data_IF_834948618674
#
_entry.id   IF_834948618674
#
_cell.length_a   1.000
_cell.length_b   1.000
_cell.length_c   1.000
_cell.angle_alpha   90.00
_cell.angle_beta   90.00
_cell.angle_gamma   90.00
#
_symmetry.space_group_name_H-M   'P 1'
#
loop_
_entity.id
_entity.type
_entity.pdbx_description
1 polymer ?
#
# COMPACT_ATOMS: atom_id res chain seq x y z
N UNK A 1 3.60 -6.50 17.87
CA UNK A 1 2.82 -5.34 17.16
C UNK A 1 2.39 -4.46 18.48
N UNK A 2 2.85 -3.26 18.34
CA UNK A 2 1.81 -2.38 19.65
C UNK A 2 0.70 -1.48 19.33
N UNK A 3 0.18 -1.13 20.13
CA UNK A 3 -0.98 -0.50 20.33
C UNK A 3 -1.66 0.61 18.94
N UNK A 4 -0.52 1.20 18.63
CA UNK A 4 0.09 2.37 17.62
C UNK A 4 0.37 2.08 16.07
N UNK A 5 -0.03 1.69 15.19
CA UNK A 5 0.68 1.52 13.96
C UNK A 5 0.64 2.61 12.85
N UNK A 6 1.76 2.76 12.23
CA UNK A 6 1.83 4.21 10.83
C UNK A 6 1.18 3.15 9.94
N UNK A 7 0.68 3.63 8.78
CA UNK A 7 1.04 2.52 7.36
C UNK A 7 0.74 4.27 6.70
N UNK A 8 1.22 3.86 5.63
CA UNK A 8 1.79 4.33 4.48
C UNK A 8 1.86 3.63 2.88
N UNK A 9 0.79 3.87 2.05
CA UNK A 9 0.44 3.05 0.67
C UNK A 9 1.06 3.64 -0.36
N UNK A 10 2.28 2.98 -1.30
CA UNK A 10 1.97 3.58 -2.40
C UNK A 10 0.81 3.11 -3.66
N UNK A 11 0.67 4.37 -4.64
CA UNK A 11 -0.17 4.11 -5.44
C UNK A 11 0.51 4.24 -7.08
N UNK A 12 -0.43 3.51 -8.10
CA UNK A 12 0.08 3.68 -9.18
C UNK A 12 -0.89 3.83 -10.38
N UNK A 13 -1.39 4.45 -11.21
CA UNK A 13 -2.03 5.19 -12.39
C UNK A 13 -2.56 3.84 -13.31
N UNK A 14 -4.13 3.74 -13.48
CA UNK A 14 -4.57 3.21 -14.36
C UNK A 14 -5.82 4.02 -15.39
N UNK A 15 -6.33 3.00 -16.13
CA UNK A 15 -7.09 3.45 -17.20
C UNK A 15 -6.67 4.84 -17.70
N UNK A 16 -7.20 5.53 -18.54
CA UNK A 16 -7.13 6.48 -19.58
C UNK A 16 -6.27 7.56 -19.08
N UNK A 17 -4.32 7.78 -19.23
CA UNK A 17 -3.84 8.87 -18.85
C UNK A 17 -3.16 8.48 -17.40
N UNK A 18 -3.80 7.45 -16.66
CA UNK A 18 -3.59 6.79 -15.39
C UNK A 18 -4.05 7.76 -14.21
N UNK A 19 -5.24 8.59 -14.51
CA UNK A 19 -5.78 8.76 -13.82
C UNK A 19 -6.52 8.89 -12.31
N UNK A 20 -6.58 7.10 -12.84
CA UNK A 20 -7.45 6.28 -11.46
C UNK A 20 -5.99 5.58 -10.62
N UNK A 21 -6.60 5.52 -9.54
CA UNK A 21 -5.37 5.15 -8.38
C UNK A 21 -5.71 3.45 -7.92
N UNK A 22 -4.82 2.71 -8.34
CA UNK A 22 -5.02 1.53 -7.60
C UNK A 22 -3.58 1.01 -6.68
N UNK A 23 -3.97 0.46 -5.16
CA UNK A 23 -2.64 0.10 -4.63
C UNK A 23 -1.57 -0.63 -5.24
N UNK A 24 -0.20 0.53 -4.74
CA UNK A 24 0.72 -0.63 -5.54
C UNK A 24 1.47 -1.56 -4.52
N UNK A 25 1.42 -0.45 -3.12
CA UNK A 25 2.52 -1.09 -1.97
C UNK A 25 2.00 -0.39 -1.01
N UNK A 26 1.85 -1.44 0.33
CA UNK A 26 1.28 -1.06 1.70
C UNK A 26 2.88 -1.61 2.62
N UNK A 27 3.26 -0.45 3.27
CA UNK A 27 3.78 -0.51 4.73
C UNK A 27 3.13 -0.12 6.24
N UNK A 28 3.88 -0.99 6.72
CA UNK A 28 3.44 -0.38 8.30
C UNK A 28 4.34 -0.60 9.08
N UNK A 29 4.33 0.16 10.23
CA UNK A 29 5.48 -0.07 11.33
C UNK A 29 4.99 0.12 12.50
N UNK A 30 5.92 0.21 13.65
CA UNK A 30 5.07 -0.02 15.01
C UNK A 30 5.73 1.19 15.78
N UNK A 31 5.42 1.70 16.79
CA UNK A 31 5.68 2.58 17.54
C UNK A 31 7.32 2.96 18.08
N UNK A 32 7.63 1.65 17.81
CA UNK A 32 9.27 1.72 17.83
C UNK A 32 10.03 1.37 16.55
N UNK A 33 8.93 1.97 15.47
CA UNK A 33 9.27 1.87 14.25
C UNK A 33 10.04 0.85 13.54
N UNK A 34 10.02 -0.37 13.99
CA UNK A 34 10.36 -1.64 13.14
C UNK A 34 9.14 -1.80 12.25
N UNK A 35 9.60 -2.12 11.13
CA UNK A 35 8.27 -2.78 9.91
C UNK A 35 7.88 -3.50 10.47
N UNK A 36 6.58 -3.58 10.38
CA UNK A 36 5.88 -5.21 10.51
C UNK A 36 5.43 -5.52 9.76
N UNK A 37 4.89 -4.98 8.72
CA UNK A 37 4.58 -5.17 7.56
C UNK A 37 4.82 -4.36 5.71
N UNK A 38 5.41 -5.23 5.04
CA UNK A 38 5.58 -4.58 3.58
C UNK A 38 5.41 -5.69 2.35
N UNK A 39 4.75 -5.21 1.66
CA UNK A 39 3.97 -5.98 0.59
C UNK A 39 3.85 -5.11 -0.59
N UNK A 40 4.06 -5.58 -1.81
CA UNK A 40 3.69 -4.99 -3.20
C UNK A 40 2.46 -5.80 -3.30
N UNK A 41 1.72 -5.38 -4.04
CA UNK A 41 0.29 -5.61 -4.26
C UNK A 41 0.43 -5.71 -6.00
N UNK A 42 -0.16 -6.74 -6.52
CA UNK A 42 -0.52 -7.29 -7.45
C UNK A 42 -1.33 -6.59 -8.58
N UNK A 43 -1.24 -6.17 -9.84
CA UNK A 43 -1.99 -5.15 -10.21
C UNK A 43 -3.35 -5.82 -11.13
N UNK A 44 -4.27 -5.29 -10.23
CA UNK A 44 -5.72 -5.91 -10.84
C UNK A 44 -6.61 -5.03 -11.76
N UNK A 45 -5.65 -3.99 -13.05
CA UNK A 45 -5.82 -3.43 -13.78
C UNK A 45 -4.30 -3.14 -14.76
N UNK A 46 -4.31 -2.90 -16.21
CA UNK A 46 -3.39 -2.70 -16.68
C UNK A 46 -3.02 -1.30 -16.09
N UNK A 47 -1.84 -1.37 -15.56
CA UNK A 47 -1.05 0.19 -15.14
C UNK A 47 -0.60 0.74 -16.27
N UNK A 48 -0.92 2.18 -16.75
CA UNK A 48 -1.23 2.85 -17.36
C UNK A 48 0.93 4.37 -17.10
N UNK A 49 0.45 4.09 -15.71
CA UNK A 49 1.67 5.29 -15.29
C UNK A 49 1.78 4.80 -13.88
N UNK A 50 3.19 4.06 -13.66
CA UNK A 50 4.01 3.70 -12.24
C UNK A 50 4.17 4.61 -11.52
N UNK A 51 3.97 6.17 -12.05
CA UNK A 51 4.18 6.94 -11.14
C UNK A 51 5.50 7.02 -10.07
N UNK A 52 6.67 5.92 -10.66
CA UNK A 52 8.03 5.76 -10.47
C UNK A 52 8.63 6.60 -9.73
N UNK A 53 8.21 8.39 -9.79
CA UNK A 53 9.64 9.49 -9.48
C UNK A 53 8.77 9.94 -7.84
N UNK A 54 7.78 9.04 -7.55
CA UNK A 54 6.66 9.72 -6.14
C UNK A 54 6.75 8.15 -5.90
N UNK A 55 6.22 7.45 -6.47
CA UNK A 55 6.05 5.89 -5.43
C UNK A 55 7.05 5.11 -5.83
N UNK A 56 8.22 5.03 -6.14
CA UNK A 56 9.70 4.37 -6.26
C UNK A 56 8.54 2.61 -6.91
N UNK A 57 7.64 2.61 -7.38
CA UNK A 57 7.01 1.37 -7.64
C UNK A 57 7.46 1.03 -8.95
N UNK A 58 7.87 -0.12 -9.41
CA UNK A 58 8.31 -0.40 -10.80
C UNK A 58 7.55 -1.79 -11.47
N UNK A 59 7.58 -1.70 -12.42
CA UNK A 59 6.49 -3.19 -12.73
C UNK A 59 6.99 -4.48 -12.42
N UNK A 60 8.23 -4.81 -12.44
CA UNK A 60 8.72 -5.77 -11.65
C UNK A 60 8.65 -5.93 -10.20
N UNK A 61 8.17 -4.73 -9.39
CA UNK A 61 7.51 -5.13 -8.18
C UNK A 61 6.29 -5.68 -7.97
N UNK A 62 5.37 -5.13 -8.41
CA UNK A 62 3.86 -5.68 -8.68
C UNK A 62 3.65 -6.89 -9.49
N UNK A 63 4.53 -7.27 -10.19
CA UNK A 63 4.81 -8.61 -10.91
C UNK A 63 4.48 -9.74 -10.11
N UNK A 64 5.82 -9.50 -8.67
CA UNK A 64 5.91 -10.13 -7.46
C UNK A 64 5.12 -10.18 -6.27
N UNK A 65 4.14 -9.11 -6.13
CA UNK A 65 3.66 -8.63 -5.69
C UNK A 65 1.88 -10.17 -5.11
N UNK A 66 1.07 -9.69 -3.77
CA UNK A 66 0.49 -10.45 -3.07
C UNK A 66 -0.68 -9.87 -4.11
N UNK A 67 -1.73 -10.93 -3.67
CA UNK A 67 -3.14 -10.61 -4.75
C UNK A 67 -3.83 -9.62 -3.51
N UNK A 68 -4.46 -8.76 -4.00
CA UNK A 68 -5.38 -7.20 -3.62
C UNK A 68 -5.78 -7.66 -1.87
N UNK A 69 -7.02 -8.60 -2.11
CA UNK A 69 -7.47 -9.35 -1.21
C UNK A 69 -6.76 -9.91 -0.08
N UNK A 70 -5.45 -10.49 -0.49
CA UNK A 70 -4.27 -10.89 0.81
C UNK A 70 -4.15 -9.65 1.82
N UNK A 71 -3.45 -8.67 1.27
CA UNK A 71 -2.87 -7.56 1.28
C UNK A 71 -4.05 -6.82 2.17
N UNK A 72 -4.79 -6.47 1.81
CA UNK A 72 -6.78 -5.65 2.55
C UNK A 72 -6.63 -6.68 3.42
N UNK A 73 -6.59 -7.97 3.45
CA UNK A 73 -6.95 -9.01 5.00
C UNK A 73 -6.42 -8.89 5.72
N UNK A 74 -4.92 -8.49 5.74
CA UNK A 74 -3.63 -9.08 6.54
C UNK A 74 -3.83 -7.28 7.03
N UNK A 75 -3.43 -6.23 6.79
CA UNK A 75 -3.40 -5.06 7.15
C UNK A 75 -4.85 -4.77 7.69
N UNK A 76 -6.14 -4.94 7.62
CA UNK A 76 -7.38 -5.12 8.22
C UNK A 76 -7.17 -5.88 9.60
N UNK A 77 -6.66 -6.92 9.40
CA UNK A 77 -6.21 -7.65 10.78
C UNK A 77 -5.37 -7.06 11.49
N UNK A 78 -4.39 -6.60 10.90
CA UNK A 78 -3.20 -5.82 11.69
C UNK A 78 -3.39 -4.54 12.31
N UNK A 79 -4.35 -3.99 11.41
CA UNK A 79 -4.71 -2.70 12.42
C UNK A 79 -5.86 -2.63 13.48
N UNK A 80 -6.58 -3.90 13.11
CA UNK A 80 -7.86 -3.95 14.04
C UNK A 80 -7.66 -3.64 15.57
N UNK A 81 -8.44 -2.85 16.21
CA UNK A 81 -8.13 -2.09 17.27
C UNK A 81 -7.28 -1.47 17.89
N UNK A 82 -6.53 -0.47 16.63
CA UNK A 82 -5.62 -0.15 17.01
C UNK A 82 -5.48 1.21 17.18
N UNK A 83 -4.87 2.20 17.26
CA UNK A 83 -4.80 3.59 16.54
C UNK A 83 -3.86 3.62 15.14
N UNK A 84 -4.46 3.71 14.64
CA UNK A 84 -3.83 4.08 13.34
C UNK A 84 -3.72 5.74 12.92
N UNK A 85 -1.69 5.81 12.15
CA UNK A 85 -1.73 7.23 12.35
C UNK A 85 -1.05 7.45 10.96
N UNK A 86 -0.83 8.41 10.30
CA UNK A 86 -0.04 8.66 8.88
C UNK A 86 -0.64 9.92 8.28
N UNK A 87 -0.12 10.16 7.14
CA UNK A 87 -0.07 11.29 6.55
C UNK A 87 -0.83 11.63 5.29
N UNK A 88 -2.16 12.15 5.90
CA UNK A 88 -3.51 12.44 5.21
C UNK A 88 -3.96 11.44 4.74
N UNK A 89 -4.05 10.12 6.25
CA UNK A 89 -4.13 8.28 6.42
C UNK A 89 -5.76 8.47 5.27
N UNK A 90 -6.81 9.68 5.04
CA UNK A 90 -7.80 9.31 4.55
C UNK A 90 -8.05 8.78 3.27
N UNK A 91 -6.41 9.21 2.56
CA UNK A 91 -6.02 8.70 0.95
C UNK A 91 -5.80 7.40 0.68
N UNK A 92 -5.24 6.87 1.64
CA UNK A 92 -4.58 4.97 1.69
C UNK A 92 -6.03 4.23 2.38
N UNK A 93 -7.32 4.57 2.77
CA UNK A 93 -8.25 4.17 3.71
C UNK A 93 -9.24 3.84 1.89
#
# INVERSE_FOLDING_TARGET
>A
VTKVIAMDCEFVGVGEDGVESILARASLVNSHGHCVYDKFVKATEPVTDYRTAVSGVREEDMLRGEEFSVVQQEVADLIKGKLLVGHAIMNDL
#
